data_IF_456942147899
#
_entry.id   IF_456942147899
#
_cell.length_a   1.000
_cell.length_b   1.000
_cell.length_c   1.000
_cell.angle_alpha   90.00
_cell.angle_beta   90.00
_cell.angle_gamma   90.00
#
_symmetry.space_group_name_H-M   'P 1'
#
loop_
_entity.id
_entity.type
_entity.pdbx_description
1 polymer ?
#
# COMPACT_ATOMS: atom_id res chain seq x y z
N UNK A 1 16.75 -10.19 -26.10
CA UNK A 1 15.51 -10.55 -25.69
C UNK A 1 14.62 -9.40 -26.17
N UNK A 2 13.24 -10.10 -27.28
CA UNK A 2 12.69 -8.50 -27.81
C UNK A 2 11.50 -7.98 -26.84
N UNK A 3 11.45 -7.06 -26.76
CA UNK A 3 10.62 -5.59 -26.23
C UNK A 3 9.37 -6.32 -25.99
N UNK A 4 9.03 -6.70 -25.12
CA UNK A 4 7.71 -7.51 -25.71
C UNK A 4 6.20 -6.68 -24.48
N UNK A 5 6.42 -5.95 -24.14
CA UNK A 5 5.91 -4.65 -23.25
C UNK A 5 6.14 -3.78 -24.33
N UNK A 6 6.92 -3.28 -24.27
CA UNK A 6 6.88 -1.86 -25.50
C UNK A 6 6.39 -2.24 -26.77
N UNK A 7 6.55 -3.34 -27.24
CA UNK A 7 5.51 -3.39 -28.57
C UNK A 7 4.29 -3.73 -28.37
N UNK A 8 3.97 -4.28 -27.49
CA UNK A 8 2.27 -4.37 -27.08
C UNK A 8 1.58 -3.00 -26.42
N UNK A 9 2.72 -2.07 -26.11
CA UNK A 9 2.08 -1.19 -25.53
C UNK A 9 1.73 -0.02 -26.46
N UNK A 10 2.78 -0.40 -27.63
CA UNK A 10 2.88 0.24 -29.19
C UNK A 10 1.44 0.01 -29.88
N UNK A 11 1.21 -1.10 -30.25
CA UNK A 11 0.17 -1.77 -30.65
C UNK A 11 -1.03 -1.50 -29.90
N UNK A 12 -0.94 -1.85 -28.62
CA UNK A 12 -2.65 -1.18 -27.92
C UNK A 12 -3.06 0.40 -28.20
N UNK A 13 -2.20 1.42 -28.96
CA UNK A 13 -2.53 2.35 -29.46
C UNK A 13 -3.75 2.66 -30.67
N UNK A 14 -3.35 1.19 -31.23
CA UNK A 14 -4.30 1.28 -32.70
C UNK A 14 -5.54 -0.28 -32.59
N UNK A 15 -5.03 -1.60 -31.62
CA UNK A 15 -5.48 -2.63 -31.13
C UNK A 15 -5.80 -2.51 -29.83
N UNK A 16 -6.89 -1.95 -28.79
CA UNK A 16 -7.51 -1.66 -27.72
C UNK A 16 -6.96 -3.28 -26.74
N UNK A 17 -7.02 -3.88 -27.47
CA UNK A 17 -7.22 -5.91 -26.65
C UNK A 17 -5.33 -6.34 -26.46
N UNK A 18 -4.72 -5.69 -27.45
CA UNK A 18 -2.65 -5.61 -27.25
C UNK A 18 -2.90 -5.03 -25.94
N UNK A 19 -3.16 -4.61 -25.05
CA UNK A 19 -3.27 -3.87 -23.97
C UNK A 19 -3.01 -4.75 -22.93
N UNK A 20 -4.33 -6.40 -23.13
CA UNK A 20 -4.22 -7.12 -22.92
C UNK A 20 -3.10 -7.83 -21.81
N UNK A 21 -2.26 -8.17 -22.89
CA UNK A 21 -0.80 -8.29 -22.73
C UNK A 21 -0.22 -7.55 -21.50
N UNK A 22 -0.10 -5.89 -21.53
CA UNK A 22 0.50 -5.31 -20.72
C UNK A 22 -0.28 -5.49 -19.26
N UNK A 23 -1.56 -5.47 -18.77
CA UNK A 23 -2.32 -6.00 -17.90
C UNK A 23 -1.88 -7.06 -17.21
N UNK A 24 -1.99 -8.92 -18.08
CA UNK A 24 -1.34 -9.56 -17.01
C UNK A 24 -0.33 -9.62 -16.54
N UNK A 25 0.81 -8.94 -17.19
CA UNK A 25 2.18 -9.43 -16.97
C UNK A 25 2.56 -8.54 -16.25
N UNK A 26 2.06 -6.95 -16.02
CA UNK A 26 2.55 -5.98 -14.80
C UNK A 26 1.42 -5.80 -14.02
N UNK A 27 0.47 -6.49 -13.32
CA UNK A 27 -0.99 -6.11 -12.73
C UNK A 27 0.16 -6.85 -11.31
N UNK A 28 0.37 -8.07 -11.65
CA UNK A 28 1.07 -9.19 -10.34
C UNK A 28 2.24 -7.76 -9.66
N UNK A 29 3.06 -7.63 -10.90
CA UNK A 29 4.55 -6.69 -10.22
C UNK A 29 4.08 -5.50 -9.59
N UNK A 30 3.12 -4.74 -10.36
CA UNK A 30 2.53 -3.53 -9.57
C UNK A 30 2.30 -3.58 -8.21
N UNK A 31 0.96 -4.49 -7.87
CA UNK A 31 0.28 -5.28 -6.70
C UNK A 31 1.47 -5.65 -5.95
N UNK A 32 2.32 -6.42 -6.18
CA UNK A 32 2.87 -6.70 -5.04
C UNK A 32 4.01 -5.73 -4.16
N UNK A 33 4.73 -4.54 -5.50
CA UNK A 33 5.08 -3.40 -5.14
C UNK A 33 4.18 -2.36 -4.22
N UNK A 34 2.69 -2.43 -4.32
CA UNK A 34 1.97 -1.62 -3.88
C UNK A 34 1.71 -2.13 -2.17
N UNK A 35 1.39 -3.47 -2.34
CA UNK A 35 1.12 -4.31 -1.22
C UNK A 35 2.25 -3.93 -0.28
N UNK A 36 3.41 -4.18 -0.50
CA UNK A 36 4.87 -3.97 0.19
C UNK A 36 4.91 -2.30 0.78
N UNK A 37 4.09 -1.23 0.40
CA UNK A 37 4.15 0.18 0.33
C UNK A 37 2.72 0.81 1.16
N UNK A 38 1.62 -0.10 1.39
CA UNK A 38 0.55 0.65 1.51
C UNK A 38 -0.10 -0.27 2.77
N UNK A 39 0.69 -2.13 3.00
CA UNK A 39 0.15 -3.35 3.50
C UNK A 39 -1.04 -3.25 3.71
N UNK A 40 -2.00 -2.97 3.14
CA UNK A 40 -3.07 -3.49 2.69
C UNK A 40 -3.66 -3.99 1.49
N UNK A 41 -3.95 -5.06 1.26
CA UNK A 41 -4.50 -5.80 -0.09
C UNK A 41 -5.01 -5.16 -0.82
N UNK A 42 -6.22 -4.76 -0.42
CA UNK A 42 -7.29 -4.49 -0.90
C UNK A 42 -7.20 -2.95 -1.82
N UNK A 43 -6.68 -2.18 -0.98
CA UNK A 43 -5.94 -0.81 -1.21
C UNK A 43 -4.59 -0.73 -2.43
N UNK A 44 -4.18 -1.78 -2.42
CA UNK A 44 -2.93 -1.99 -3.52
C UNK A 44 -3.82 -2.66 -4.75
N UNK A 45 -4.81 -3.84 -4.59
CA UNK A 45 -5.53 -4.00 -5.60
C UNK A 45 -6.45 -2.80 -6.68
N UNK A 46 -6.52 -2.15 -6.02
CA UNK A 46 -7.67 -0.85 -6.24
C UNK A 46 -6.59 0.28 -7.02
N UNK A 47 -5.10 0.58 -6.32
CA UNK A 47 -4.63 1.31 -7.23
C UNK A 47 -3.79 0.92 -8.21
N UNK A 48 -3.55 -0.65 -8.01
CA UNK A 48 -2.64 -1.69 -9.22
C UNK A 48 -3.95 -1.10 -10.52
N UNK A 49 -5.16 -1.92 -10.15
CA UNK A 49 -6.43 -1.23 -11.46
C UNK A 49 -6.29 -0.06 -11.41
N UNK A 50 -6.42 1.04 -10.82
CA UNK A 50 -6.59 2.65 -11.21
C UNK A 50 -5.41 2.74 -12.02
N UNK A 51 -3.78 2.03 -11.96
CA UNK A 51 -2.78 2.66 -12.55
C UNK A 51 -2.46 2.24 -13.93
N UNK A 52 -3.21 0.47 -14.17
CA UNK A 52 -3.73 0.09 -15.70
C UNK A 52 -4.33 1.26 -16.59
N UNK A 53 -5.42 1.31 -15.90
CA UNK A 53 -6.45 2.11 -16.72
C UNK A 53 -6.27 3.68 -16.80
N UNK A 54 -5.63 4.09 -16.15
CA UNK A 54 -4.87 5.35 -16.23
C UNK A 54 -3.62 4.64 -17.40
N UNK A 55 -2.95 4.08 -17.42
CA UNK A 55 -2.26 3.86 -18.27
C UNK A 55 -2.64 3.26 -19.76
N UNK A 56 -3.86 2.91 -20.01
CA UNK A 56 -4.65 2.19 -20.68
C UNK A 56 -5.19 3.66 -21.63
N UNK A 57 -5.39 4.45 -20.95
CA UNK A 57 -5.80 5.65 -21.24
C UNK A 57 -4.64 6.85 -21.46
N UNK A 58 -3.79 6.62 -21.20
CA UNK A 58 -2.38 7.49 -21.65
C UNK A 58 -1.55 6.93 -22.85
N UNK A 59 -1.28 5.53 -23.02
CA UNK A 59 -0.63 4.86 -23.73
C UNK A 59 -0.24 5.37 -25.15
N UNK A 60 -1.04 6.42 -25.66
CA UNK A 60 -0.26 7.02 -26.67
C UNK A 60 0.68 7.84 -26.47
N UNK A 61 0.89 8.55 -25.57
CA UNK A 61 1.62 9.54 -24.82
C UNK A 61 3.12 8.94 -24.45
N UNK A 62 2.82 7.51 -24.69
CA UNK A 62 4.04 7.20 -24.15
C UNK A 62 5.08 7.10 -25.22
N UNK A 63 6.36 7.32 -24.89
CA UNK A 63 7.92 7.43 -26.39
C UNK A 63 9.01 6.28 -25.99
N UNK A 64 8.67 5.50 -24.86
CA UNK A 64 9.81 4.88 -24.96
C UNK A 64 9.88 3.59 -25.68
N UNK A 65 10.84 2.79 -26.02
CA UNK A 65 11.26 1.52 -27.13
C UNK A 65 11.96 0.62 -26.33
N UNK A 66 11.93 0.38 -24.69
CA UNK A 66 12.06 -0.52 -24.35
C UNK A 66 11.20 -1.06 -22.55
N UNK A 67 11.28 -2.18 -22.76
CA UNK A 67 10.54 -2.78 -21.71
C UNK A 67 10.46 -2.18 -19.86
N UNK A 68 11.56 -1.43 -19.88
CA UNK A 68 11.74 -0.97 -18.84
C UNK A 68 11.52 0.38 -18.54
N UNK A 69 11.11 0.71 -19.94
CA UNK A 69 10.50 2.29 -19.62
C UNK A 69 9.14 2.17 -19.44
N UNK A 70 8.80 0.63 -19.75
CA UNK A 70 7.16 0.99 -20.17
C UNK A 70 7.12 0.89 -17.93
N UNK A 71 7.58 -0.36 -17.67
CA UNK A 71 7.87 -0.68 -16.04
C UNK A 71 7.92 0.64 -15.61
N UNK A 72 9.14 1.60 -15.74
CA UNK A 72 9.14 2.59 -14.78
C UNK A 72 8.18 3.75 -15.40
N UNK A 73 7.44 3.63 -16.35
CA UNK A 73 6.28 4.64 -16.60
C UNK A 73 5.50 4.15 -15.83
N UNK A 74 4.77 2.81 -15.79
CA UNK A 74 4.05 2.68 -14.95
C UNK A 74 3.94 2.41 -13.77
N UNK A 75 4.89 2.45 -12.71
CA UNK A 75 5.78 3.08 -11.66
C UNK A 75 5.07 4.45 -11.31
N UNK A 76 5.60 4.83 -12.36
CA UNK A 76 5.39 6.59 -12.09
C UNK A 76 3.69 6.80 -11.75
N UNK A 77 2.98 6.57 -12.41
CA UNK A 77 1.66 6.42 -12.65
C UNK A 77 1.15 5.87 -10.95
N UNK A 78 1.93 4.24 -10.87
CA UNK A 78 0.86 3.99 -9.91
C UNK A 78 1.61 4.87 -8.44
N UNK A 79 3.12 5.60 -8.45
CA UNK A 79 3.37 6.67 -7.73
C UNK A 79 2.25 7.64 -7.44
N UNK A 80 2.30 8.19 -8.16
CA UNK A 80 1.09 9.06 -8.22
C UNK A 80 -0.31 9.35 -8.09
N UNK A 81 -0.65 7.72 -8.12
CA UNK A 81 -2.00 7.36 -7.78
C UNK A 81 -1.90 7.18 -6.10
N UNK A 82 -0.43 6.51 -5.23
CA UNK A 82 -0.57 6.30 -4.08
C UNK A 82 -0.71 7.39 -3.42
N UNK A 83 0.21 8.39 -4.22
CA UNK A 83 0.27 9.74 -3.15
C UNK A 83 -1.17 10.25 -3.67
N UNK A 84 -1.85 10.06 -4.74
CA UNK A 84 -3.51 10.61 -4.40
C UNK A 84 -4.51 10.36 -3.36
N UNK A 85 -4.12 8.84 -3.30
CA UNK A 85 -4.93 7.90 -2.71
C UNK A 85 -4.46 8.41 -1.31
N UNK A 86 -3.29 8.39 -0.73
CA UNK A 86 -3.04 9.35 0.74
C UNK A 86 -3.45 10.40 0.95
N UNK A 87 -3.36 11.69 0.17
CA UNK A 87 -3.81 12.56 -0.26
C UNK A 87 -5.66 12.87 0.07
N UNK A 88 -6.01 12.12 -0.24
CA UNK A 88 -7.25 11.85 -0.32
C UNK A 88 -8.49 11.20 0.72
N UNK A 89 -7.41 10.00 0.78
CA UNK A 89 -8.21 8.96 2.18
C UNK A 89 -7.98 10.10 3.29
N UNK A 90 -7.14 11.01 4.08
CA UNK A 90 -7.28 11.47 5.28
C UNK A 90 -8.57 12.49 5.03
N UNK A 91 -9.40 12.77 4.18
CA UNK A 91 -10.42 13.42 4.39
C UNK A 91 -11.67 12.27 3.76
N UNK A 92 -11.74 11.56 2.88
CA UNK A 92 -12.63 10.39 2.38
C UNK A 92 -13.11 9.58 3.38
N UNK A 93 -12.01 8.52 3.91
CA UNK A 93 -12.29 7.19 4.52
C UNK A 93 -12.69 7.51 6.02
N UNK A 94 -12.65 9.08 6.60
CA UNK A 94 -13.62 9.00 7.57
C UNK A 94 -15.23 9.43 7.24
N UNK A 95 -15.19 9.58 5.92
CA UNK A 95 -17.03 9.92 5.52
C UNK A 95 -17.44 8.74 5.08
N UNK A 96 -17.07 7.76 4.48
CA UNK A 96 -16.94 6.11 3.53
C UNK A 96 -17.14 5.29 4.74
N UNK A 97 -16.66 5.14 5.78
CA UNK A 97 -17.19 4.64 6.69
C UNK A 97 -17.87 4.85 7.76
N UNK A 98 -18.11 6.19 7.90
CA UNK A 98 -19.40 6.97 8.42
C UNK A 98 -21.08 6.28 7.46
N UNK A 99 -20.87 5.91 6.27
CA UNK A 99 -22.02 5.79 5.24
C UNK A 99 -22.22 4.53 5.32
N UNK A 100 -21.22 3.33 5.66
CA UNK A 100 -21.49 1.64 5.49
C UNK A 100 -21.85 1.79 4.13
N UNK A 101 -21.02 2.02 3.50
CA UNK A 101 -21.11 1.52 1.96
C UNK A 101 -20.18 0.56 1.76
N UNK A 102 -20.23 -0.42 1.35
CA UNK A 102 -19.03 -1.58 1.42
C UNK A 102 -18.60 -1.87 0.08
N UNK A 103 -17.35 -1.55 -0.43
CA UNK A 103 -16.35 -2.04 -1.43
C UNK A 103 -16.53 -3.26 -1.41
N UNK A 104 -16.30 -3.66 -3.08
CA UNK A 104 -15.93 -4.66 -3.55
C UNK A 104 -14.53 -5.18 -2.47
N UNK A 105 -14.27 -6.45 -1.75
CA UNK A 105 -14.04 -6.88 -0.69
C UNK A 105 -13.06 -7.96 -1.08
N UNK A 106 -11.74 -8.35 -1.30
CA UNK A 106 -10.95 -9.39 -1.65
C UNK A 106 -11.54 -10.29 -0.42
N UNK A 107 -11.67 -11.88 -0.91
CA UNK A 107 -11.98 -12.83 0.06
C UNK A 107 -10.89 -12.89 0.90
N UNK A 108 -10.80 -13.58 1.83
CA UNK A 108 -9.40 -13.44 3.13
C UNK A 108 -8.09 -14.32 2.48
N UNK A 109 -8.47 -15.54 1.63
CA UNK A 109 -8.15 -16.00 0.72
C UNK A 109 -6.93 -15.57 -0.05
N UNK A 110 -7.90 -14.55 -1.11
CA UNK A 110 -7.06 -13.81 -1.81
C UNK A 110 -6.32 -12.74 -1.33
N UNK A 111 -6.46 -12.62 -0.36
CA UNK A 111 -5.62 -11.25 0.49
C UNK A 111 -4.47 -11.81 1.23
N UNK A 112 -4.97 -13.13 1.75
CA UNK A 112 -3.67 -13.85 2.27
C UNK A 112 -2.55 -14.07 0.77
N UNK A 113 -2.68 -14.87 0.06
CA UNK A 113 -2.09 -15.04 -1.35
C UNK A 113 -1.29 -13.69 -1.71
N UNK A 114 -2.25 -12.42 -2.01
CA UNK A 114 -1.29 -11.15 -2.38
C UNK A 114 -0.09 -10.72 -1.37
N UNK A 115 -0.15 -11.30 -0.13
CA UNK A 115 0.35 -11.10 0.81
C UNK A 115 1.90 -11.76 1.11
N UNK A 116 1.72 -12.50 0.82
CA UNK A 116 2.53 -13.83 0.70
C UNK A 116 3.48 -13.86 -0.39
N UNK A 117 2.87 -13.36 -1.41
CA UNK A 117 3.33 -13.25 -3.21
C UNK A 117 4.28 -12.15 -2.84
N UNK A 118 3.85 -10.85 -2.11
CA UNK A 118 4.53 -9.57 -1.46
C UNK A 118 5.51 -9.86 -0.84
N UNK A 119 5.83 -11.50 -0.37
CA UNK A 119 7.02 -11.07 0.86
C UNK A 119 6.56 -10.38 1.84
N UNK A 120 5.53 -10.53 2.56
CA UNK A 120 4.49 -10.14 3.86
C UNK A 120 4.59 -10.46 4.84
N UNK A 121 4.13 -11.93 4.58
CA UNK A 121 4.28 -12.65 5.91
C UNK A 121 5.39 -12.70 7.20
N UNK A 122 6.62 -12.85 7.05
CA UNK A 122 8.02 -12.28 7.41
C UNK A 122 7.47 -11.31 8.12
N UNK A 123 7.42 -9.87 7.64
CA UNK A 123 7.01 -8.48 8.11
C UNK A 123 5.93 -8.29 9.01
N UNK A 124 4.75 -9.51 8.34
CA UNK A 124 3.36 -9.47 9.67
C UNK A 124 3.88 -10.38 11.00
N UNK A 125 4.74 -11.26 10.58
CA UNK A 125 5.27 -12.26 11.58
C UNK A 125 5.94 -10.88 12.66
N UNK A 126 6.90 -10.42 12.22
CA UNK A 126 7.81 -9.45 12.93
C UNK A 126 7.23 -8.12 13.52
N UNK A 127 6.17 -7.35 12.46
CA UNK A 127 5.30 -6.69 13.63
C UNK A 127 4.52 -6.79 14.64
N UNK A 128 4.22 -8.19 14.19
CA UNK A 128 3.23 -9.06 15.89
C UNK A 128 3.82 -9.28 16.58
N UNK A 129 5.39 -9.68 16.39
CA UNK A 129 6.36 -9.99 17.23
C UNK A 129 6.86 -8.55 18.05
N UNK A 130 7.01 -7.78 17.54
CA UNK A 130 7.48 -6.40 18.27
C UNK A 130 6.04 -5.57 19.06
N UNK A 131 4.69 -5.64 18.33
CA UNK A 131 3.62 -4.83 19.31
C UNK A 131 3.50 -5.89 20.32
N UNK A 132 3.91 -7.21 20.73
CA UNK A 132 3.94 -8.07 21.83
C UNK A 132 5.03 -8.05 22.49
N UNK A 133 5.81 -7.24 22.36
CA UNK A 133 7.17 -7.03 22.70
C UNK A 133 6.99 -5.41 23.16
N UNK A 134 6.24 -4.09 22.95
CA UNK A 134 5.99 -3.33 23.79
C UNK A 134 5.44 -3.25 24.80
N UNK A 135 5.63 -2.29 26.06
CA UNK A 135 5.30 -1.95 26.96
C UNK A 135 4.11 -1.95 27.07
N UNK A 136 3.20 -2.82 27.94
CA UNK A 136 1.28 -2.85 27.58
C UNK A 136 0.98 -1.16 27.44
N UNK A 137 1.19 -0.45 28.67
CA UNK A 137 1.17 1.20 28.29
C UNK A 137 1.17 1.85 27.14
N UNK A 138 2.26 1.19 26.15
CA UNK A 138 2.94 1.92 24.72
C UNK A 138 1.84 0.91 23.77
N UNK A 139 1.16 0.07 24.33
CA UNK A 139 0.84 -1.06 23.02
C UNK A 139 -0.88 -0.47 23.37
N UNK A 140 -1.42 -0.74 24.47
CA UNK A 140 -2.41 0.24 24.73
C UNK A 140 -2.82 1.61 23.98
N UNK A 141 -1.74 2.35 23.94
CA UNK A 141 -1.97 3.68 23.51
C UNK A 141 -1.98 3.68 22.04
N UNK A 142 -1.43 2.86 21.52
CA UNK A 142 -0.91 2.43 20.13
C UNK A 142 -2.01 2.04 19.57
N UNK A 143 -2.46 1.16 19.87
CA UNK A 143 -3.76 0.26 19.84
C UNK A 143 -5.25 1.42 20.01
N UNK A 144 -5.33 2.10 20.77
CA UNK A 144 -6.37 3.07 20.80
C UNK A 144 -6.06 4.04 19.87
N UNK A 145 -5.12 4.35 19.72
CA UNK A 145 -4.58 5.90 18.53
C UNK A 145 -4.72 5.27 17.13
N UNK A 146 -4.26 3.81 16.99
CA UNK A 146 -4.23 3.62 15.31
C UNK A 146 -5.48 3.03 15.14
N UNK A 147 -6.19 2.03 15.90
CA UNK A 147 -6.44 0.97 15.25
C UNK A 147 -8.56 1.78 15.49
N UNK A 148 -8.25 2.20 17.18
CA UNK A 148 -9.06 2.49 17.20
C UNK A 148 -9.82 4.05 16.73
N UNK A 149 -8.69 4.75 16.21
CA UNK A 149 -8.77 6.27 15.24
C UNK A 149 -9.12 7.41 16.63
N UNK A 150 -8.65 6.81 17.71
CA UNK A 150 -9.77 7.75 18.79
C UNK A 150 -8.57 9.38 19.02
N UNK A 151 -8.97 10.18 18.67
CA UNK A 151 -8.44 11.60 19.30
C UNK A 151 -7.24 11.34 20.15
N UNK A 152 -6.32 11.85 20.80
CA UNK A 152 -5.29 11.75 21.98
C UNK A 152 -5.80 12.32 23.38
N UNK A 153 -7.25 13.14 23.40
CA UNK A 153 -7.82 13.69 24.20
C UNK A 153 -8.88 12.28 24.90
N UNK A 154 -9.18 11.55 23.93
CA UNK A 154 -10.26 10.59 24.31
C UNK A 154 -8.97 9.20 24.39
N UNK A 155 -8.07 8.78 24.15
CA UNK A 155 -6.85 7.99 24.71
C UNK A 155 -6.44 8.37 26.28
N UNK A 156 -6.01 9.74 26.15
CA UNK A 156 -5.76 10.00 27.65
C UNK A 156 -6.65 9.61 28.71
N UNK A 157 -8.17 10.56 28.42
CA UNK A 157 -9.36 9.92 29.11
C UNK A 157 -9.31 8.65 30.04
N UNK A 158 -9.29 7.55 28.85
CA UNK A 158 -9.46 5.90 28.82
C UNK A 158 -8.23 5.70 29.45
N UNK A 159 -6.82 5.85 29.34
CA UNK A 159 -5.48 5.53 30.06
C UNK A 159 -5.33 6.14 31.26
N UNK A 160 -6.10 7.24 31.80
CA UNK A 160 -6.32 7.87 32.78
C UNK A 160 -4.69 8.89 33.06
N UNK A 161 -4.53 9.12 31.94
CA UNK A 161 -2.87 9.90 31.66
C UNK A 161 -3.53 11.38 31.33
N UNK A 162 -2.58 12.17 31.15
CA UNK A 162 -2.45 13.33 29.85
C UNK A 162 -2.32 13.23 28.36
N UNK A 163 -3.20 14.71 28.02
CA UNK A 163 -2.83 14.28 26.35
C UNK A 163 -0.81 14.52 25.83
N UNK A 164 -0.45 14.87 26.75
CA UNK A 164 1.23 14.75 26.27
C UNK A 164 1.44 13.14 26.67
N UNK A 165 1.67 12.43 27.79
CA UNK A 165 1.85 11.37 27.84
C UNK A 165 1.02 10.75 27.07
N UNK A 166 -0.12 10.30 26.89
CA UNK A 166 -0.77 9.70 25.41
C UNK A 166 0.40 9.46 24.28
N UNK A 167 0.35 11.23 23.55
CA UNK A 167 1.48 11.12 22.63
C UNK A 167 2.45 10.92 22.60
N UNK A 168 3.35 11.26 23.68
CA UNK A 168 4.74 10.19 24.16
C UNK A 168 4.44 8.69 23.68
N UNK A 169 3.76 8.45 24.58
CA UNK A 169 3.47 7.00 24.48
C UNK A 169 2.89 6.23 22.82
N UNK A 170 2.25 6.56 22.11
CA UNK A 170 2.62 6.57 21.07
C UNK A 170 3.68 7.11 19.64
N UNK A 171 3.86 7.73 19.93
CA UNK A 171 5.54 8.31 19.69
C UNK A 171 6.86 7.39 19.84
N UNK A 172 7.12 6.48 21.66
CA UNK A 172 7.65 5.94 21.29
C UNK A 172 7.34 4.35 20.90
N UNK A 173 6.01 3.61 21.08
CA UNK A 173 5.55 2.96 20.24
C UNK A 173 5.75 2.30 18.73
N UNK A 174 5.62 3.75 18.07
CA UNK A 174 5.86 3.88 16.45
C UNK A 174 7.59 4.04 16.22
N UNK A 175 8.19 4.18 17.21
CA UNK A 175 9.65 4.49 16.89
C UNK A 175 10.06 3.35 17.30
N UNK A 176 9.92 2.23 18.47
CA UNK A 176 10.00 0.89 18.23
C UNK A 176 9.72 0.33 17.16
N UNK A 177 8.32 0.21 16.57
CA UNK A 177 7.94 -0.61 15.15
C UNK A 177 8.76 0.11 14.18
N UNK A 178 9.13 1.13 14.18
CA UNK A 178 10.07 1.76 13.03
C UNK A 178 11.57 1.19 13.28
N UNK A 179 12.23 0.99 14.11
CA UNK A 179 13.24 0.19 13.79
C UNK A 179 13.43 -0.63 13.59
N UNK A 180 12.64 -1.87 14.10
CA UNK A 180 12.64 -3.00 14.19
C UNK A 180 12.33 -3.52 12.71
N UNK A 181 11.50 -2.65 11.82
CA UNK A 181 11.21 -2.88 10.54
C UNK A 181 12.52 -2.54 9.66
N UNK A 182 13.31 -1.34 10.06
CA UNK A 182 14.48 -0.81 9.22
C UNK A 182 15.52 -1.79 9.48
N UNK A 183 15.65 -2.64 10.81
CA UNK A 183 17.20 -3.07 10.93
C UNK A 183 17.09 -4.94 10.78
N UNK A 184 16.08 -5.05 9.95
CA UNK A 184 15.74 -6.16 9.41
C UNK A 184 15.67 -6.24 7.90
N UNK A 185 16.23 -7.17 7.01
CA UNK A 185 16.48 -6.81 5.89
C UNK A 185 15.89 -7.12 5.04
N UNK A 186 14.13 -6.39 5.17
CA UNK A 186 13.51 -6.45 4.42
C UNK A 186 13.58 -5.35 3.38
N UNK A 187 14.51 -4.32 2.79
CA UNK A 187 15.05 -3.33 2.34
C UNK A 187 16.03 -2.45 1.73
N UNK A 188 16.18 -3.80 1.04
CA UNK A 188 17.72 -3.54 0.14
C UNK A 188 17.68 -4.70 -0.96
N UNK A 189 16.72 -4.09 -1.86
CA UNK A 189 16.96 -4.88 -3.55
C UNK A 189 15.89 -3.65 -3.88
N UNK A 190 17.29 -2.38 -4.31
CA UNK A 190 17.14 -1.43 -5.38
C UNK A 190 17.99 -1.45 -6.50
N UNK A 191 18.26 -2.17 -7.70
CA UNK A 191 19.12 -1.62 -8.81
C UNK A 191 19.55 -0.26 -8.78
#
# INVERSE_FOLDING_TARGET
MMARLAQALRESASNPEAFGFIFDDQFGPILDRLVRRVFDAEIAVDVAAETLAEAFTQRNRFRGSTDAEVVNWLNAIADRKLARFYRKDAVEKRALRRLGIDSPHLTEEEHHEVLERAGMAELRGLVRSELRALPDAQRAALTLRVVDELPYSQVASRLGITEEAARARVARALRALRHAVRTQPFAEETP
#
